data_IF_297630883957
#
_entry.id   IF_297630883957
#
_cell.length_a   1.000
_cell.length_b   1.000
_cell.length_c   1.000
_cell.angle_alpha   90.00
_cell.angle_beta   90.00
_cell.angle_gamma   90.00
#
_symmetry.space_group_name_H-M   'P 1'
#
loop_
_entity.id
_entity.type
_entity.pdbx_description
1 polymer ?
#
# COMPACT_ATOMS: atom_id res chain seq x y z
N UNK A 1 -19.64 -3.35 -5.93
CA UNK A 1 -18.51 -2.56 -6.52
C UNK A 1 -17.32 -3.20 -5.71
N UNK A 2 -16.17 -3.36 -6.35
CA UNK A 2 -14.82 -4.02 -5.33
C UNK A 2 -14.44 -2.62 -4.78
N UNK A 3 -13.96 -3.20 -3.62
CA UNK A 3 -13.00 -2.08 -2.79
C UNK A 3 -11.31 -1.67 -3.20
N UNK A 4 -11.92 -0.16 -2.86
CA UNK A 4 -10.43 0.34 -3.28
C UNK A 4 -9.05 -0.69 -2.59
N UNK A 5 -8.39 -0.18 -3.29
CA UNK A 5 -7.01 -0.97 -2.68
C UNK A 5 -5.75 0.10 -2.56
N UNK A 6 -5.21 0.09 -2.14
CA UNK A 6 -4.40 0.57 -1.45
C UNK A 6 -2.76 0.71 -1.29
N UNK A 7 -1.83 1.43 -1.40
CA UNK A 7 -0.65 1.07 -1.42
C UNK A 7 0.63 2.32 -0.91
N UNK A 8 1.36 1.50 -0.30
CA UNK A 8 2.59 2.30 0.61
C UNK A 8 3.66 2.10 0.33
N UNK A 9 4.53 2.51 0.09
CA UNK A 9 6.33 2.63 0.07
C UNK A 9 7.10 3.17 1.62
N UNK A 10 8.00 2.21 2.04
CA UNK A 10 9.00 2.21 2.86
C UNK A 10 10.41 2.98 2.33
N UNK A 11 10.84 3.85 2.03
CA UNK A 11 11.86 4.10 1.40
C UNK A 11 13.14 4.91 2.79
N UNK A 12 14.33 4.74 1.86
CA UNK A 12 15.59 5.31 2.66
C UNK A 12 16.08 6.71 1.27
N UNK A 13 16.75 7.69 1.86
CA UNK A 13 17.16 8.68 1.62
C UNK A 13 19.04 9.13 1.78
N UNK A 14 19.52 8.00 2.04
CA UNK A 14 20.63 7.73 2.37
C UNK A 14 21.59 7.55 0.73
N UNK A 15 20.94 7.24 -0.15
CA UNK A 15 21.56 7.33 -1.69
C UNK A 15 21.50 8.46 -2.26
N UNK A 16 22.16 8.74 -3.59
CA UNK A 16 21.71 9.48 -4.77
C UNK A 16 20.98 10.19 -4.89
N UNK A 17 19.44 9.11 -4.99
CA UNK A 17 18.10 9.46 -4.63
C UNK A 17 17.66 8.97 -3.49
N UNK A 18 16.41 9.10 -2.94
CA UNK A 18 15.31 8.12 -2.28
C UNK A 18 14.92 6.96 -2.77
N UNK A 19 15.07 6.10 -2.47
CA UNK A 19 14.94 4.37 -3.22
C UNK A 19 14.01 3.69 -1.84
N UNK A 20 13.31 2.76 -2.65
CA UNK A 20 12.36 1.97 -2.23
C UNK A 20 12.86 0.69 -1.15
N UNK A 21 12.38 0.36 0.34
CA UNK A 21 13.57 -0.21 1.02
C UNK A 21 12.56 -1.51 1.92
N UNK A 22 10.97 -0.89 1.34
CA UNK A 22 9.77 -2.09 1.42
C UNK A 22 8.36 -1.56 0.39
N UNK A 23 7.91 -2.08 0.48
CA UNK A 23 6.15 -2.14 -0.54
C UNK A 23 5.31 -2.39 0.29
N UNK A 24 3.66 -2.31 0.93
CA UNK A 24 2.29 -2.84 1.19
C UNK A 24 1.64 -2.56 0.46
N UNK A 25 0.67 -3.56 0.05
CA UNK A 25 -0.27 -2.99 -0.69
C UNK A 25 -1.47 -3.80 -0.09
N UNK A 26 -3.12 -3.53 -0.58
CA UNK A 26 -3.97 -4.31 0.46
C UNK A 26 -4.54 -5.13 -1.97
N UNK A 27 -5.04 -5.96 -0.53
CA UNK A 27 -6.08 -7.28 -1.85
C UNK A 27 -7.21 -6.86 -1.91
N UNK A 28 -7.67 -7.44 -3.19
CA UNK A 28 -9.46 -7.01 -3.10
C UNK A 28 -10.22 -7.68 -2.06
N UNK A 29 -9.81 -8.82 -1.30
CA UNK A 29 -10.17 -9.22 0.02
C UNK A 29 -9.97 -8.05 1.34
N UNK A 30 -8.94 -7.61 1.15
CA UNK A 30 -8.88 -6.08 1.95
C UNK A 30 -7.71 -6.67 2.96
N UNK A 31 -7.00 -8.28 2.71
CA UNK A 31 -5.58 -8.12 3.02
C UNK A 31 -4.03 -7.52 2.98
N UNK A 32 -3.63 -7.29 3.64
CA UNK A 32 -2.12 -6.37 2.83
C UNK A 32 -1.18 -7.67 3.09
N UNK A 33 -0.52 -7.72 1.78
CA UNK A 33 0.86 -7.91 1.24
C UNK A 33 2.19 -7.05 1.70
N UNK A 34 3.07 -6.99 2.03
CA UNK A 34 3.97 -6.49 2.77
C UNK A 34 5.63 -7.12 1.81
N UNK A 35 6.28 -6.73 1.84
CA UNK A 35 7.31 -7.21 1.14
C UNK A 35 8.57 -6.04 1.21
N UNK A 36 9.44 -6.59 1.71
CA UNK A 36 10.81 -6.06 1.95
C UNK A 36 11.77 -6.13 1.00
N UNK A 37 12.05 -4.86 0.04
CA UNK A 37 12.63 -4.56 -1.29
C UNK A 37 14.25 -5.07 -1.41
N UNK A 38 14.54 -5.63 -1.98
CA UNK A 38 16.51 -5.53 -1.98
C UNK A 38 16.40 -4.66 -2.58
N UNK A 39 17.52 -3.35 -2.47
CA UNK A 39 18.09 -2.39 -3.21
C UNK A 39 18.81 -2.69 -4.51
N UNK A 40 18.37 -1.83 -5.62
CA UNK A 40 19.76 -2.71 -6.60
C UNK A 40 21.04 -1.85 -6.13
N UNK A 41 21.90 -1.77 -6.59
CA UNK A 41 23.09 -1.53 -6.47
C UNK A 41 23.50 0.19 -6.83
N UNK A 42 22.54 0.33 -7.83
CA UNK A 42 23.04 1.99 -8.20
C UNK A 42 22.01 2.53 -6.88
N UNK A 43 20.97 2.41 -6.42
CA UNK A 43 20.59 3.17 -5.88
C UNK A 43 21.40 3.48 -4.52
N UNK A 44 22.28 2.57 -4.01
CA UNK A 44 22.89 2.99 -2.79
C UNK A 44 24.07 3.50 -3.13
N UNK A 45 23.93 4.55 -1.56
CA UNK A 45 25.78 5.51 -1.72
C UNK A 45 26.98 4.74 -2.03
N UNK A 46 27.43 5.29 -2.67
CA UNK A 46 28.90 4.88 -3.13
C UNK A 46 30.08 4.50 -2.10
N UNK A 47 29.95 5.40 -1.51
CA UNK A 47 30.87 5.42 -0.03
C UNK A 47 30.21 5.40 1.41
N UNK A 48 29.62 4.38 1.89
CA UNK A 48 28.95 3.82 3.36
C UNK A 48 29.33 2.73 3.83
N UNK A 49 29.84 2.98 4.51
CA UNK A 49 30.49 1.86 5.67
C UNK A 49 29.12 1.21 6.65
N UNK A 50 28.37 2.08 6.87
CA UNK A 50 26.64 1.70 7.68
C UNK A 50 25.99 0.48 6.66
N UNK A 51 26.34 0.36 4.58
CA UNK A 51 25.50 -0.39 4.34
C UNK A 51 25.78 -1.82 4.52
N UNK A 52 26.60 -1.91 5.68
CA UNK A 52 26.96 -2.95 6.04
C UNK A 52 25.69 -4.06 7.03
N UNK A 53 25.07 -2.97 7.88
CA UNK A 53 24.30 -3.46 9.10
C UNK A 53 22.70 -3.90 8.39
N UNK A 54 22.46 -3.17 6.97
CA UNK A 54 21.02 -3.24 6.69
C UNK A 54 21.43 -4.60 5.15
N UNK A 55 22.89 -4.72 4.95
CA UNK A 55 22.86 -5.57 3.99
C UNK A 55 22.27 -7.36 4.64
N UNK A 56 22.98 -7.54 5.66
CA UNK A 56 21.94 -8.98 6.11
C UNK A 56 20.69 -8.92 6.62
N UNK A 57 19.79 -7.75 6.82
CA UNK A 57 18.83 -7.47 6.77
C UNK A 57 17.89 -8.06 5.34
N UNK A 58 18.16 -7.47 4.71
CA UNK A 58 18.48 -7.43 2.80
C UNK A 58 18.82 -8.69 2.16
N UNK A 59 19.68 -9.48 2.95
CA UNK A 59 20.30 -10.85 2.43
C UNK A 59 18.87 -11.81 2.90
N UNK A 60 18.37 -11.42 4.10
CA UNK A 60 17.56 -12.54 5.08
C UNK A 60 16.03 -12.15 4.62
N UNK A 61 15.63 -10.88 3.90
CA UNK A 61 14.62 -11.17 3.64
C UNK A 61 14.24 -10.33 2.62
N UNK A 62 14.86 -9.21 2.12
CA UNK A 62 14.80 -8.88 0.57
C UNK A 62 14.49 -9.44 -0.42
N UNK A 63 13.27 -8.99 -1.38
CA UNK A 63 12.84 -9.77 -2.18
C UNK A 63 13.65 -8.87 -3.58
N UNK A 64 14.44 -9.80 -4.74
CA UNK A 64 14.47 -8.86 -5.76
C UNK A 64 13.13 -7.62 -6.26
N UNK A 65 13.60 -6.45 -7.13
CA UNK A 65 12.78 -5.76 -7.59
C UNK A 65 11.94 -6.60 -8.99
N UNK A 66 12.25 -6.90 -9.72
CA UNK A 66 11.66 -8.12 -10.55
C UNK A 66 10.78 -8.95 -10.14
N UNK A 67 10.95 -9.30 -8.98
CA UNK A 67 9.66 -10.87 -8.33
C UNK A 67 8.88 -9.92 -7.58
N UNK A 68 9.12 -8.43 -7.19
CA UNK A 68 8.05 -7.68 -6.01
C UNK A 68 7.23 -7.03 -7.83
N UNK A 69 7.73 -6.39 -8.79
CA UNK A 69 7.05 -6.10 -9.50
C UNK A 69 5.87 -7.28 -10.51
N UNK A 70 6.75 -8.57 -10.30
CA UNK A 70 5.81 -9.69 -11.20
C UNK A 70 4.29 -9.60 -10.00
N UNK A 71 4.60 -10.05 -8.67
CA UNK A 71 3.79 -9.59 -7.76
C UNK A 71 2.68 -8.40 -7.43
N UNK A 72 3.02 -7.66 -7.79
CA UNK A 72 1.93 -6.40 -7.74
C UNK A 72 1.42 -6.21 -8.81
N UNK A 73 2.00 -6.82 -9.84
CA UNK A 73 1.35 -6.69 -11.57
C UNK A 73 0.33 -8.00 -11.54
N UNK A 74 0.67 -8.85 -11.15
CA UNK A 74 -0.22 -10.21 -10.56
C UNK A 74 -1.83 -9.27 -9.78
N UNK A 75 -1.49 -8.63 -9.00
CA UNK A 75 -2.84 -8.07 -7.85
C UNK A 75 -3.29 -6.83 -7.95
N UNK A 76 -2.19 -5.99 -9.18
CA UNK A 76 -2.82 -5.05 -8.89
C UNK A 76 -2.84 -4.12 -10.85
N UNK A 77 -2.84 -5.25 -11.75
CA UNK A 77 -2.96 -5.23 -13.26
C UNK A 77 -4.04 -4.57 -13.70
N UNK A 78 -4.26 -3.01 -14.33
CA UNK A 78 -5.29 -2.58 -15.34
C UNK A 78 -6.31 -2.03 -13.66
N UNK A 79 -6.02 -1.43 -12.75
CA UNK A 79 -6.56 -0.97 -11.78
C UNK A 79 -5.92 0.13 -10.81
N UNK A 80 -7.10 1.02 -10.69
CA UNK A 80 -6.03 2.13 -9.41
C UNK A 80 -5.70 1.97 -8.76
N UNK A 81 -4.74 2.43 -7.84
CA UNK A 81 -4.27 1.89 -6.19
C UNK A 81 -3.98 3.46 -5.91
N UNK A 82 -4.52 3.67 -4.81
CA UNK A 82 -4.54 5.05 -4.03
C UNK A 82 -3.85 5.07 -2.83
N UNK A 83 -3.21 5.95 -2.64
CA UNK A 83 -2.44 6.74 -1.65
C UNK A 83 -2.57 7.73 -0.57
N UNK A 84 -2.34 7.82 0.71
CA UNK A 84 -2.59 9.08 1.29
C UNK A 84 -2.40 10.30 0.71
N UNK A 85 -1.91 10.38 -0.52
CA UNK A 85 -1.14 12.08 -0.54
C UNK A 85 0.03 12.63 0.25
N UNK A 86 0.43 11.87 0.89
CA UNK A 86 1.55 12.35 1.45
C UNK A 86 3.10 10.83 1.03
N UNK A 87 3.95 11.62 0.84
CA UNK A 87 5.22 11.27 0.58
C UNK A 87 5.50 10.86 -0.52
N UNK A 88 6.71 10.44 -1.09
CA UNK A 88 7.03 9.95 -2.65
C UNK A 88 6.62 8.35 -3.17
N UNK A 89 5.24 7.87 -2.95
CA UNK A 89 5.15 6.62 -3.23
C UNK A 89 5.04 6.45 -4.79
N UNK A 90 4.86 7.95 -5.94
CA UNK A 90 5.22 7.81 -7.43
C UNK A 90 6.14 7.70 -7.89
N UNK A 91 7.36 8.57 -7.06
CA UNK A 91 8.62 8.42 -7.44
C UNK A 91 9.36 6.86 -7.01
N UNK A 92 8.76 6.73 -5.79
CA UNK A 92 9.37 5.23 -5.83
C UNK A 92 8.52 4.25 -6.46
N UNK A 93 7.51 4.31 -7.26
CA UNK A 93 7.24 3.24 -8.33
C UNK A 93 7.66 3.21 -9.67
N UNK A 94 8.24 4.82 -9.71
CA UNK A 94 8.52 4.94 -11.07
C UNK A 94 10.15 4.43 -11.14
N UNK A 95 11.11 5.04 -10.16
CA UNK A 95 12.09 4.15 -10.01
C UNK A 95 11.94 2.59 -9.83
N UNK A 96 10.77 1.72 -9.11
CA UNK A 96 10.94 0.21 -8.97
C UNK A 96 10.78 0.35 -10.52
N UNK A 97 9.91 0.86 -11.03
CA UNK A 97 9.72 -0.18 -12.50
C UNK A 97 10.91 0.30 -13.73
N UNK A 98 11.82 1.62 -13.63
CA UNK A 98 12.62 1.33 -14.41
C UNK A 98 13.93 0.71 -14.57
N UNK A 99 13.56 -0.38 -13.55
CA UNK A 99 14.48 -1.63 -13.21
C UNK A 99 14.58 -2.31 -14.80
N UNK A 100 12.89 -2.70 -15.07
CA UNK A 100 12.68 -3.56 -15.51
C UNK A 100 12.80 -3.31 -17.12
N UNK A 101 12.99 -1.77 -17.54
CA UNK A 101 12.68 -0.90 -18.60
C UNK A 101 11.05 -1.26 -19.11
N UNK A 102 10.23 -1.51 -18.30
CA UNK A 102 8.66 -1.37 -18.68
C UNK A 102 7.64 -0.17 -18.13
N UNK A 103 6.90 -0.26 -18.73
CA UNK A 103 5.95 0.59 -17.87
C UNK A 103 4.61 -0.23 -16.79
N UNK A 104 4.16 0.77 -15.90
CA UNK A 104 3.59 0.23 -14.23
C UNK A 104 2.24 -0.55 -15.43
N UNK A 105 1.73 -1.47 -14.61
CA UNK A 105 0.44 -1.93 -15.54
C UNK A 105 -0.48 -1.26 -14.71
N UNK A 106 -0.33 -0.64 -13.62
CA UNK A 106 -1.34 -0.05 -12.68
C UNK A 106 -1.01 1.59 -12.47
N UNK A 107 -2.33 2.13 -12.33
CA UNK A 107 -2.09 4.15 -12.24
C UNK A 107 -1.91 3.72 -10.72
N UNK A 108 -1.38 5.11 -10.39
CA UNK A 108 -1.84 5.92 -8.92
C UNK A 108 -2.76 6.75 -9.22
N UNK A 109 -3.14 7.26 -7.70
CA UNK A 109 -4.40 7.74 -7.46
C UNK A 109 -3.66 8.45 -5.84
N UNK A 110 -4.63 9.67 -5.47
CA UNK A 110 -4.27 10.07 -4.20
C UNK A 110 -6.44 10.08 -3.35
N UNK A 111 -6.44 9.08 -2.34
CA UNK A 111 -7.73 8.95 -1.91
C UNK A 111 -8.82 9.83 -1.74
N UNK A 112 -8.45 11.05 -2.07
CA UNK A 112 -9.23 11.68 -2.22
C UNK A 112 -9.82 12.35 -3.10
N UNK A 113 -8.76 11.85 -4.48
CA UNK A 113 -10.12 11.20 -5.55
C UNK A 113 -10.92 10.52 -5.84
N UNK A 114 -11.67 9.93 -5.14
CA UNK A 114 -12.47 8.56 -4.21
C UNK A 114 -13.59 9.67 -3.52
N UNK A 115 -13.30 10.47 -2.85
CA UNK A 115 -14.16 11.33 -1.54
C UNK A 115 -14.24 12.84 -1.60
N UNK A 116 -15.81 13.26 -1.52
CA UNK A 116 -16.08 14.25 -1.18
C UNK A 116 -15.07 15.19 -0.34
N UNK A 117 -14.65 14.78 0.58
CA UNK A 117 -13.80 15.73 1.35
C UNK A 117 -13.10 16.08 1.36
N UNK A 118 -11.93 17.18 1.61
CA UNK A 118 -10.84 17.99 1.33
C UNK A 118 -9.48 16.75 1.34
N UNK A 119 -8.48 16.75 0.60
CA UNK A 119 -7.49 16.15 0.94
C UNK A 119 -6.81 16.35 2.62
N UNK A 120 -7.06 17.95 3.02
CA UNK A 120 -6.75 17.98 3.77
C UNK A 120 -6.87 17.31 5.46
N UNK A 121 -8.61 17.00 5.07
CA UNK A 121 -9.64 16.42 6.20
C UNK A 121 -8.87 15.18 5.98
N UNK A 122 -8.95 14.32 4.77
CA UNK A 122 -8.23 13.04 4.99
C UNK A 122 -7.00 12.93 5.45
N UNK A 123 -5.88 13.73 5.14
CA UNK A 123 -4.58 13.53 6.17
C UNK A 123 -4.69 13.96 7.01
N UNK A 124 -5.48 14.84 7.61
CA UNK A 124 -5.60 14.79 9.13
C UNK A 124 -5.98 13.61 10.00
N UNK A 125 -6.97 12.98 9.16
CA UNK A 125 -7.98 11.86 9.59
C UNK A 125 -6.88 10.36 9.53
N UNK A 126 -6.28 10.58 8.70
CA UNK A 126 -5.03 9.49 8.22
C UNK A 126 -3.95 9.47 9.36
N UNK A 127 -3.64 10.15 9.61
CA UNK A 127 -2.81 10.53 10.56
C UNK A 127 -3.37 10.16 12.34
N UNK A 128 -4.17 10.85 12.49
CA UNK A 128 -5.11 10.55 13.23
C UNK A 128 -5.19 8.96 13.76
N UNK A 129 -5.84 8.50 12.82
CA UNK A 129 -5.54 7.01 12.53
C UNK A 129 -4.33 6.27 13.44
N UNK A 130 -3.51 6.65 12.41
CA UNK A 130 -2.11 6.54 12.74
C UNK A 130 -1.65 6.43 14.23
N UNK A 131 -1.90 7.42 14.78
CA UNK A 131 -1.57 7.51 15.94
C UNK A 131 -2.56 6.91 17.15
N UNK A 132 -4.16 6.92 16.65
CA UNK A 132 -4.96 6.30 17.51
C UNK A 132 -4.36 4.79 17.75
N UNK A 133 -4.23 4.33 16.72
CA UNK A 133 -3.72 2.81 16.59
C UNK A 133 -2.65 2.77 16.95
N UNK A 134 -1.44 3.54 17.36
CA UNK A 134 -0.51 3.11 17.97
C UNK A 134 0.33 2.39 16.63
N UNK A 135 0.43 3.00 15.53
CA UNK A 135 0.93 2.70 13.93
C UNK A 135 2.58 3.59 13.93
N UNK A 136 3.17 2.61 12.88
CA UNK A 136 4.37 3.44 13.19
C UNK A 136 4.75 4.14 12.00
N UNK A 137 4.33 5.44 11.44
CA UNK A 137 4.08 6.01 9.91
C UNK A 137 4.88 5.90 9.11
N UNK A 138 6.09 4.97 9.76
CA UNK A 138 7.47 4.87 8.94
C UNK A 138 7.44 3.39 8.10
N UNK A 139 6.27 2.94 8.53
CA UNK A 139 5.90 1.19 8.46
C UNK A 139 4.74 1.48 6.71
N UNK A 140 5.14 0.67 6.16
CA UNK A 140 4.23 0.54 4.79
C UNK A 140 3.43 -0.25 5.02
N UNK A 141 3.38 -1.30 6.28
CA UNK A 141 2.31 -1.99 6.21
C UNK A 141 1.16 -1.24 7.32
N UNK A 142 1.40 -0.32 8.28
CA UNK A 142 0.43 0.41 9.16
C UNK A 142 0.36 1.45 8.40
N UNK A 143 0.43 2.00 7.61
CA UNK A 143 0.17 3.42 6.32
C UNK A 143 -1.15 2.31 5.46
N UNK A 144 -0.66 1.50 4.87
CA UNK A 144 -1.59 0.65 4.16
C UNK A 144 -3.26 0.37 5.22
N UNK A 145 -2.78 0.00 6.01
CA UNK A 145 -3.94 -0.61 7.76
C UNK A 145 -5.15 0.77 7.56
N UNK A 146 -3.86 1.70 8.09
CA UNK A 146 -5.05 3.11 8.46
C UNK A 146 -5.35 3.31 6.93
N UNK A 147 -5.22 3.28 5.74
CA UNK A 147 -5.72 3.79 4.53
C UNK A 147 -6.79 2.70 4.82
N UNK A 148 -6.80 1.63 5.11
CA UNK A 148 -8.18 0.59 4.79
C UNK A 148 -9.27 0.97 5.79
N UNK A 149 -8.45 1.50 7.06
CA UNK A 149 -9.17 1.63 7.90
C UNK A 149 -10.24 2.64 7.53
N UNK A 150 -9.78 4.01 7.57
CA UNK A 150 -9.90 5.21 6.31
C UNK A 150 -11.49 4.83 5.44
N UNK A 151 -11.05 4.24 4.83
CA UNK A 151 -12.04 3.59 3.60
C UNK A 151 -13.31 2.93 4.31
N UNK A 152 -12.96 2.63 5.46
CA UNK A 152 -14.43 1.44 5.96
C UNK A 152 -15.08 2.28 6.71
N UNK A 153 -14.26 3.52 7.37
CA UNK A 153 -14.85 4.03 8.02
C UNK A 153 -15.83 4.99 7.27
N UNK A 154 -15.56 5.87 5.62
CA UNK A 154 -15.86 6.33 4.89
C UNK A 154 -16.83 5.24 4.03
N UNK A 155 -17.36 4.11 4.07
CA UNK A 155 -18.09 3.12 3.96
C UNK A 155 -17.98 2.19 2.32
N UNK A 156 -16.49 2.50 1.91
CA UNK A 156 -15.66 2.21 0.88
C UNK A 156 -15.70 0.59 0.47
N UNK A 157 -15.64 -0.33 2.24
CA UNK A 157 -14.92 -2.09 2.21
C UNK A 157 -16.62 -2.63 1.96
N UNK A 158 -18.00 -1.88 1.90
CA UNK A 158 -18.75 -2.73 1.91
C UNK A 158 -19.47 -3.78 1.12
N UNK A 159 -18.46 -4.23 0.43
CA UNK A 159 -18.33 -5.91 -0.52
C UNK A 159 -17.64 -6.98 0.10
N UNK A 160 -16.67 -6.53 1.69
CA UNK A 160 -16.09 -7.91 2.30
C UNK A 160 -16.88 -7.75 3.66
N UNK A 161 -18.29 -7.25 4.29
CA UNK A 161 -19.18 -7.74 4.76
C UNK A 161 -20.64 -8.55 3.52
N UNK A 162 -20.19 -9.93 3.73
CA UNK A 162 -21.48 -10.51 3.29
C UNK A 162 -22.74 -10.41 3.42
N UNK A 163 -23.18 -10.20 2.53
CA UNK A 163 -25.18 -10.10 2.53
C UNK A 163 -25.71 -10.64 3.14
N UNK A 164 -25.49 -10.87 4.73
CA UNK A 164 -26.38 -11.52 5.51
C UNK A 164 -27.50 -10.42 6.03
N UNK A 165 -28.33 -10.42 4.78
CA UNK A 165 -29.36 -10.08 4.94
C UNK A 165 -29.73 -11.73 4.21
N UNK A 166 -30.29 -12.62 5.87
CA UNK A 166 -30.84 -13.38 6.27
C UNK A 166 -32.34 -12.60 6.43
N UNK A 167 -33.04 -12.18 5.71
CA UNK A 167 -34.89 -11.66 5.67
C UNK A 167 -35.30 -13.20 5.97
N UNK A 168 -35.08 -14.15 6.89
CA UNK A 168 -36.27 -15.03 7.15
C UNK A 168 -37.40 -14.51 7.96
N UNK A 169 -38.17 -13.97 6.68
CA UNK A 169 -39.56 -13.14 6.63
C UNK A 169 -40.52 -14.86 5.83
N UNK A 170 -41.11 -15.63 6.78
CA UNK A 170 -42.29 -16.63 5.56
C UNK A 170 -42.02 -17.96 6.22
N UNK A 171 -42.70 -18.23 6.62
CA UNK A 171 -44.07 -18.41 7.36
C UNK A 171 -44.83 -19.58 8.46
N UNK A 172 -45.17 -18.60 9.45
CA UNK A 172 -46.09 -19.36 10.29
C UNK A 172 -47.31 -20.57 9.63
N UNK A 173 -46.89 -21.37 9.37
CA UNK A 173 -48.39 -22.53 8.99
C UNK A 173 -49.48 -22.30 9.90
N UNK A 174 -50.36 -21.94 10.03
CA UNK A 174 -51.93 -21.77 10.51
C UNK A 174 -52.26 -22.66 10.15
N UNK A 175 -52.74 -23.74 11.34
CA UNK A 175 -53.93 -24.78 11.27
C UNK A 175 -53.09 -26.17 10.64
#
# INVERSE_FOLDING_TARGET
MRPPQFLKFEFDDAGPSIYPTAVAWSLQDGRIKNVVLMPEQEWLPLDSDDWQLDEAHYKEQGVPPVEVIREMNEDLAEITVYTDGLGPDEELRDLLYETLNHGCTFEMAVLSDLLPQSGEELVDRYQQLIFDRGLDPQIAESGVYALLLLAQEEGLMKALEGDDDGDYRGESPEL
#
